data_IF_357922624702
#
_entry.id   IF_357922624702
#
_cell.length_a   1.000
_cell.length_b   1.000
_cell.length_c   1.000
_cell.angle_alpha   90.00
_cell.angle_beta   90.00
_cell.angle_gamma   90.00
#
_symmetry.space_group_name_H-M   'P 1'
#
loop_
_entity.id
_entity.type
_entity.pdbx_description
1 polymer ?
#
# COMPACT_ATOMS: atom_id res chain seq x y z
N UNK A 1 -23.87 -0.06 -25.03
CA UNK A 1 -22.86 0.26 -26.25
C UNK A 1 -21.32 0.99 -25.54
N UNK A 2 -21.65 1.75 -24.73
CA UNK A 2 -20.42 1.86 -23.55
C UNK A 2 -19.49 1.14 -22.91
N UNK A 3 -20.06 0.40 -22.39
CA UNK A 3 -19.61 -1.11 -21.69
C UNK A 3 -18.46 -1.83 -22.33
N UNK A 4 -18.52 -2.19 -23.94
CA UNK A 4 -18.08 -2.69 -24.96
C UNK A 4 -16.58 -2.26 -25.12
N UNK A 5 -16.40 -0.70 -25.26
CA UNK A 5 -15.25 -0.18 -25.32
C UNK A 5 -14.52 -0.14 -24.46
N UNK A 6 -14.33 -0.58 -23.38
CA UNK A 6 -13.51 -0.14 -21.92
C UNK A 6 -12.89 -1.84 -21.71
N UNK A 7 -13.56 -2.93 -21.89
CA UNK A 7 -12.75 -4.31 -21.89
C UNK A 7 -12.31 -4.16 -23.05
N UNK A 8 -12.81 -4.08 -24.50
CA UNK A 8 -11.84 -3.81 -25.36
C UNK A 8 -10.39 -3.01 -25.75
N UNK A 9 -10.32 -1.88 -24.70
CA UNK A 9 -9.58 -0.73 -24.50
C UNK A 9 -8.37 -1.63 -23.40
N UNK A 10 -8.94 -1.74 -22.03
CA UNK A 10 -8.34 -2.68 -20.99
C UNK A 10 -7.45 -3.83 -21.69
N UNK A 11 -8.24 -5.10 -22.66
CA UNK A 11 -7.03 -5.68 -23.38
C UNK A 11 -6.27 -5.21 -24.42
N UNK A 12 -6.62 -4.38 -25.10
CA UNK A 12 -5.07 -3.64 -25.88
C UNK A 12 -4.02 -3.37 -24.67
N UNK A 13 -4.05 -3.17 -23.60
CA UNK A 13 -3.19 -1.99 -22.83
C UNK A 13 -2.53 -3.52 -22.07
N UNK A 14 -3.20 -4.29 -21.63
CA UNK A 14 -2.49 -5.60 -21.11
C UNK A 14 -1.56 -6.82 -21.62
N UNK A 15 -2.12 -6.75 -23.02
CA UNK A 15 -1.46 -7.79 -23.87
C UNK A 15 0.03 -7.34 -24.11
N UNK A 16 -0.07 -6.32 -24.98
CA UNK A 16 1.90 -5.85 -25.07
C UNK A 16 2.33 -5.47 -23.71
N UNK A 17 1.59 -5.15 -22.28
CA UNK A 17 2.15 -5.07 -20.93
C UNK A 17 2.72 -6.18 -21.04
N UNK A 18 2.14 -7.45 -20.81
CA UNK A 18 2.64 -9.09 -20.35
C UNK A 18 3.66 -9.35 -21.44
N UNK A 19 3.11 -9.01 -22.89
CA UNK A 19 4.55 -9.15 -23.68
C UNK A 19 5.67 -8.31 -23.63
N UNK A 20 5.95 -7.19 -23.39
CA UNK A 20 6.95 -6.36 -22.29
C UNK A 20 7.82 -7.06 -21.87
N UNK A 21 7.04 -7.39 -20.63
CA UNK A 21 7.47 -8.55 -19.10
C UNK A 21 8.45 -9.80 -20.08
N UNK A 22 7.48 -10.49 -20.95
CA UNK A 22 8.11 -11.62 -21.77
C UNK A 22 10.09 -11.50 -22.06
N UNK A 23 9.86 -10.06 -23.07
CA UNK A 23 11.14 -9.73 -24.02
C UNK A 23 12.03 -8.88 -23.04
N UNK A 24 12.24 -8.62 -21.80
CA UNK A 24 12.88 -8.17 -21.09
C UNK A 24 13.94 -9.57 -20.18
N UNK A 25 13.13 -10.86 -20.23
CA UNK A 25 13.54 -12.24 -19.66
C UNK A 25 15.11 -12.53 -20.83
N UNK A 26 14.92 -11.87 -21.79
CA UNK A 26 15.76 -12.75 -23.07
C UNK A 26 17.25 -11.52 -22.93
N UNK A 27 17.53 -10.64 -22.18
CA UNK A 27 18.49 -10.03 -22.72
C UNK A 27 19.53 -9.42 -21.32
N UNK A 28 19.80 -10.95 -20.33
CA UNK A 28 20.53 -11.08 -19.57
C UNK A 28 22.08 -11.51 -19.33
N UNK A 29 22.57 -11.61 -20.88
CA UNK A 29 23.50 -12.46 -21.31
C UNK A 29 24.79 -11.53 -20.50
N UNK A 30 24.61 -10.18 -20.53
CA UNK A 30 25.50 -8.99 -20.15
C UNK A 30 25.79 -8.91 -18.83
N UNK A 31 25.34 -8.73 -17.99
CA UNK A 31 25.06 -8.14 -16.69
C UNK A 31 25.84 -9.81 -15.82
N UNK A 32 26.33 -9.53 -14.90
CA UNK A 32 27.12 -10.62 -13.84
C UNK A 32 25.90 -11.61 -13.82
N UNK A 33 26.79 -12.61 -12.68
CA UNK A 33 25.17 -13.59 -12.14
C UNK A 33 24.18 -12.80 -11.15
N UNK A 34 22.84 -12.91 -11.66
CA UNK A 34 22.10 -12.52 -11.33
C UNK A 34 21.06 -13.47 -10.82
N UNK A 35 20.61 -13.37 -9.15
CA UNK A 35 19.84 -14.02 -8.75
C UNK A 35 18.46 -13.51 -9.07
N UNK A 36 17.04 -14.88 -9.50
CA UNK A 36 15.92 -14.01 -9.27
C UNK A 36 15.43 -14.58 -7.98
N UNK A 37 14.50 -14.07 -7.28
CA UNK A 37 13.20 -13.88 -6.78
C UNK A 37 12.05 -13.74 -7.07
N UNK A 38 11.23 -14.51 -6.90
CA UNK A 38 9.39 -13.92 -6.29
C UNK A 38 8.91 -14.56 -5.64
N UNK A 39 8.02 -14.06 -4.75
CA UNK A 39 7.21 -14.03 -3.80
C UNK A 39 6.58 -13.39 -3.70
N UNK A 40 5.46 -14.07 -2.60
CA UNK A 40 4.21 -13.24 -2.79
C UNK A 40 3.91 -12.83 -0.57
N UNK A 41 3.35 -11.81 -0.71
CA UNK A 41 2.82 -11.32 0.87
C UNK A 41 1.33 -11.37 0.87
N UNK A 42 1.22 -11.07 2.04
CA UNK A 42 -0.34 -10.59 2.68
C UNK A 42 0.00 -10.08 4.02
N UNK A 43 -1.10 -9.34 4.80
CA UNK A 43 -0.74 -8.51 5.96
C UNK A 43 -2.01 -7.70 6.51
N UNK A 44 -1.85 -7.51 7.46
CA UNK A 44 -3.04 -6.28 7.98
C UNK A 44 -2.63 -4.70 7.54
N UNK A 45 -3.46 -3.98 7.23
CA UNK A 45 -2.97 -2.89 6.48
C UNK A 45 -4.13 -2.08 7.91
N UNK A 46 -3.55 -0.64 8.64
CA UNK A 46 -3.71 0.29 9.12
C UNK A 46 -3.65 1.58 7.81
N UNK A 47 -5.13 2.39 8.30
CA UNK A 47 -4.82 3.91 7.12
C UNK A 47 -5.28 4.80 8.12
N UNK A 48 -4.48 5.85 7.94
CA UNK A 48 -4.61 7.19 8.46
C UNK A 48 -5.33 7.76 7.68
N UNK A 49 -6.60 7.86 8.05
CA UNK A 49 -7.55 8.63 7.37
C UNK A 49 -8.04 9.60 7.94
N UNK A 50 -8.82 11.01 7.26
CA UNK A 50 -9.50 12.26 7.51
C UNK A 50 -10.94 11.49 8.73
N UNK A 51 -11.04 10.33 8.45
CA UNK A 51 -11.77 9.82 9.52
C UNK A 51 -11.71 10.01 11.09
N UNK A 52 -12.42 10.60 11.62
CA UNK A 52 -12.67 10.78 12.80
C UNK A 52 -11.32 12.10 13.47
N UNK A 53 -10.78 11.94 14.74
CA UNK A 53 -9.62 13.65 15.11
C UNK A 53 -8.25 13.12 14.58
N UNK A 54 -7.44 13.94 13.76
CA UNK A 54 -6.05 13.52 13.61
C UNK A 54 -5.23 13.49 14.66
N UNK A 55 -4.59 12.56 15.17
CA UNK A 55 -3.48 11.95 15.61
C UNK A 55 -4.31 11.30 17.19
N UNK A 56 -5.34 11.08 16.78
CA UNK A 56 -6.07 10.08 17.78
C UNK A 56 -5.64 8.34 16.97
N UNK A 57 -5.25 7.77 18.00
CA UNK A 57 -4.34 6.61 17.92
C UNK A 57 -5.68 5.33 17.52
N UNK A 58 -6.44 5.58 17.87
CA UNK A 58 -8.06 5.02 18.26
C UNK A 58 -8.33 4.56 16.70
N UNK A 59 -8.16 5.82 16.12
CA UNK A 59 -8.58 5.88 14.25
C UNK A 59 -7.91 5.36 13.91
N UNK A 60 -6.49 5.52 14.03
CA UNK A 60 -5.75 4.57 13.05
C UNK A 60 -5.56 3.25 13.17
N UNK A 61 -5.85 2.92 14.59
CA UNK A 61 -5.55 1.11 14.80
C UNK A 61 -6.53 0.37 14.31
N UNK A 62 -7.77 0.85 14.47
CA UNK A 62 -9.47 0.72 14.55
C UNK A 62 -9.67 0.50 12.97
N UNK A 63 -9.21 1.39 12.14
CA UNK A 63 -9.36 1.55 10.74
C UNK A 63 -8.38 0.50 9.96
N UNK A 64 -8.57 -0.78 9.94
CA UNK A 64 -8.03 -1.65 10.09
C UNK A 64 -8.57 -2.11 8.55
N UNK A 65 -7.48 -3.32 7.92
CA UNK A 65 -7.40 -3.54 6.44
C UNK A 65 -6.50 -4.51 5.99
N UNK A 66 -6.95 -5.42 5.24
CA UNK A 66 -5.94 -6.39 4.60
C UNK A 66 -5.17 -5.86 2.93
N UNK A 67 -3.95 -6.24 3.42
CA UNK A 67 -3.05 -6.28 1.44
C UNK A 67 -2.61 -7.86 1.40
N UNK A 68 -2.76 -7.76 -0.10
CA UNK A 68 -1.94 -8.75 -0.38
C UNK A 68 -1.05 -8.27 -1.75
N UNK A 69 -0.29 -9.17 -2.02
CA UNK A 69 1.09 -8.97 -2.84
C UNK A 69 1.69 -9.73 -3.71
N UNK A 70 2.30 -9.60 -4.82
CA UNK A 70 3.41 -10.11 -5.23
C UNK A 70 4.40 -9.36 -6.19
N UNK A 71 5.59 -9.59 -5.60
CA UNK A 71 6.75 -9.24 -5.80
C UNK A 71 7.82 -10.11 -6.13
N UNK A 72 8.84 -9.71 -6.98
CA UNK A 72 10.50 -9.85 -7.86
C UNK A 72 11.04 -8.89 -7.40
N UNK A 73 12.54 -9.63 -7.44
CA UNK A 73 13.75 -9.11 -7.42
C UNK A 73 14.38 -9.62 -7.57
N UNK A 74 15.35 -8.08 -8.02
CA UNK A 74 16.63 -8.27 -8.76
C UNK A 74 17.95 -8.54 -8.02
N UNK A 75 19.00 -9.31 -7.95
CA UNK A 75 19.74 -8.93 -6.98
C UNK A 75 21.09 -9.11 -7.67
N UNK A 76 21.98 -8.39 -7.32
CA UNK A 76 23.33 -8.04 -8.06
C UNK A 76 24.37 -8.94 -7.07
N UNK A 77 24.93 -9.99 -8.16
CA UNK A 77 26.45 -10.71 -7.51
C UNK A 77 27.64 -10.31 -8.46
N UNK A 78 28.30 -10.06 -7.41
CA UNK A 78 29.73 -10.26 -8.07
C UNK A 78 31.06 -10.64 -7.91
N UNK A 79 32.27 -10.75 -8.39
CA UNK A 79 33.16 -11.91 -7.99
C UNK A 79 34.01 -11.34 -7.23
N UNK A 80 33.56 -10.33 -6.40
CA UNK A 80 34.49 -9.63 -5.50
C UNK A 80 33.61 -8.89 -4.69
N UNK A 81 33.62 -8.94 -3.28
CA UNK A 81 33.11 -8.54 -2.27
C UNK A 81 32.89 -6.19 -2.80
N UNK A 82 31.60 -6.38 -3.12
CA UNK A 82 31.12 -4.96 -3.59
C UNK A 82 29.76 -4.47 -2.60
N UNK A 83 29.97 -3.56 -2.61
CA UNK A 83 28.40 -2.59 -1.82
C UNK A 83 27.08 -3.04 -2.62
N UNK A 84 27.42 -3.46 -3.43
CA UNK A 84 25.86 -3.82 -4.56
C UNK A 84 25.05 -5.18 -4.37
N UNK A 85 25.99 -5.92 -3.58
CA UNK A 85 25.36 -7.25 -2.91
C UNK A 85 24.54 -7.10 -1.60
N UNK A 86 24.91 -5.61 -1.33
CA UNK A 86 24.01 -4.96 -0.06
C UNK A 86 22.65 -4.63 -0.62
N UNK A 87 22.65 -4.48 -1.75
CA UNK A 87 21.10 -3.91 -2.52
C UNK A 87 20.28 -4.94 -3.27
N UNK A 88 19.18 -5.13 -3.17
CA UNK A 88 18.27 -5.90 -4.13
C UNK A 88 16.87 -4.68 -4.62
N UNK A 89 16.94 -4.90 -5.32
CA UNK A 89 15.74 -4.16 -6.10
C UNK A 89 14.40 -4.83 -6.16
N UNK A 90 13.51 -4.60 -5.62
CA UNK A 90 12.29 -4.97 -5.60
C UNK A 90 11.20 -4.50 -6.85
N UNK A 91 10.56 -5.18 -7.50
CA UNK A 91 9.32 -4.83 -8.12
C UNK A 91 8.05 -5.33 -7.77
N UNK A 92 7.10 -4.91 -6.86
CA UNK A 92 5.55 -4.97 -6.24
C UNK A 92 4.97 -4.88 -7.08
N UNK A 93 3.67 -5.58 -6.95
CA UNK A 93 2.57 -5.58 -7.38
C UNK A 93 1.58 -5.46 -6.18
N UNK A 94 0.73 -4.73 -5.67
CA UNK A 94 -0.11 -5.13 -4.37
C UNK A 94 -1.65 -4.89 -5.13
N UNK A 95 -2.78 -5.26 -3.98
CA UNK A 95 -4.14 -5.16 -3.59
C UNK A 95 -4.05 -4.67 -2.21
N UNK A 96 -4.86 -3.62 -1.62
CA UNK A 96 -5.11 -3.43 0.01
C UNK A 96 -6.90 -2.70 -0.25
N UNK A 97 -7.10 -3.16 1.00
CA UNK A 97 -8.46 -2.49 1.51
C UNK A 97 -8.72 -2.32 2.48
N UNK A 98 -9.58 -1.29 2.80
CA UNK A 98 -9.88 -0.89 4.15
C UNK A 98 -10.89 -0.39 4.80
N UNK A 99 -11.96 -0.90 5.34
CA UNK A 99 -13.14 -0.27 5.84
C UNK A 99 -12.54 1.27 6.53
N UNK A 100 -13.44 1.97 6.63
CA UNK A 100 -13.23 3.25 7.79
C UNK A 100 -14.36 3.87 8.25
N UNK A 101 -14.31 4.29 9.61
CA UNK A 101 -15.12 4.35 10.39
C UNK A 101 -14.91 5.85 11.34
N UNK A 102 -15.80 6.56 11.78
CA UNK A 102 -14.83 7.57 12.68
C UNK A 102 -15.34 6.88 14.46
N UNK A 103 -13.66 6.78 15.17
CA UNK A 103 -13.87 6.28 16.30
C UNK A 103 -13.34 7.68 17.24
N UNK A 104 -13.17 6.79 18.63
CA UNK A 104 -13.41 8.04 19.77
C UNK A 104 -13.94 9.20 20.39
N UNK A 105 -13.81 10.25 20.78
CA UNK A 105 -14.41 10.70 21.93
C UNK A 105 -16.10 11.59 21.31
N UNK A 106 -15.60 12.11 19.82
CA UNK A 106 -16.84 12.74 19.24
C UNK A 106 -18.07 11.50 19.01
N UNK A 107 -17.65 10.37 18.59
CA UNK A 107 -18.72 9.26 18.43
C UNK A 107 -19.07 8.84 19.54
N UNK A 108 -18.59 9.01 20.88
CA UNK A 108 -18.79 7.86 22.33
C UNK A 108 -20.39 8.15 22.48
N UNK A 109 -21.10 6.70 22.40
CA UNK A 109 -22.33 6.60 22.20
C UNK A 109 -23.15 7.15 23.55
N UNK A 110 -22.58 7.70 24.56
CA UNK A 110 -22.93 8.93 25.40
C UNK A 110 -23.36 10.05 24.84
N UNK A 111 -22.90 10.44 23.88
CA UNK A 111 -23.27 11.67 23.17
C UNK A 111 -24.56 11.53 22.21
N UNK A 112 -25.35 12.50 22.24
CA UNK A 112 -26.71 12.08 21.66
C UNK A 112 -27.04 13.50 20.92
N UNK A 113 -25.75 14.64 20.49
CA UNK A 113 -25.71 15.54 19.81
C UNK A 113 -26.47 14.66 18.42
N UNK A 114 -26.76 16.09 17.42
CA UNK A 114 -27.05 15.67 16.01
C UNK A 114 -25.60 15.21 15.16
N UNK A 115 -24.36 16.33 15.61
CA UNK A 115 -23.32 16.14 14.97
C UNK A 115 -22.80 14.36 14.90
N UNK A 116 -22.39 14.00 16.73
CA UNK A 116 -22.02 12.78 16.84
C UNK A 116 -22.83 11.79 16.49
N UNK A 117 -24.28 11.87 15.95
CA UNK A 117 -25.30 11.01 15.18
C UNK A 117 -24.74 10.96 13.75
N UNK A 118 -24.70 12.01 13.07
CA UNK A 118 -24.15 12.28 11.85
C UNK A 118 -22.67 11.46 11.33
N UNK A 119 -21.84 11.36 12.51
CA UNK A 119 -20.40 11.38 12.38
C UNK A 119 -21.04 9.88 12.29
N UNK A 120 -21.42 8.72 13.38
CA UNK A 120 -21.57 7.46 13.53
C UNK A 120 -22.11 6.88 12.23
N UNK A 121 -23.04 7.89 11.46
CA UNK A 121 -23.57 6.98 10.38
C UNK A 121 -22.59 7.31 9.63
N UNK A 122 -21.70 7.95 9.33
CA UNK A 122 -21.01 8.28 8.26
C UNK A 122 -19.21 7.03 8.13
N UNK A 123 -19.33 6.79 7.08
CA UNK A 123 -18.42 5.64 6.59
C UNK A 123 -17.73 5.40 5.57
N UNK A 124 -16.62 4.79 5.58
CA UNK A 124 -15.83 4.47 3.98
C UNK A 124 -15.67 3.39 3.89
N UNK A 125 -15.01 3.90 2.27
CA UNK A 125 -13.92 2.30 2.27
C UNK A 125 -13.18 2.89 1.17
N UNK A 126 -11.69 2.58 1.07
CA UNK A 126 -10.63 2.48 0.25
C UNK A 126 -9.83 1.38 -0.42
N UNK A 127 -9.82 1.17 -1.36
CA UNK A 127 -9.44 0.03 -2.11
C UNK A 127 -8.03 0.70 -3.00
N UNK A 128 -6.80 -0.06 -2.99
CA UNK A 128 -6.14 0.61 -3.74
C UNK A 128 -5.13 -0.94 -4.52
N UNK A 129 -4.92 -0.08 -6.13
CA UNK A 129 -4.01 -1.24 -6.95
C UNK A 129 -2.82 -0.66 -7.15
N UNK A 130 -2.03 -1.56 -6.95
CA UNK A 130 -0.35 -0.52 -6.47
C UNK A 130 0.65 -1.52 -7.44
N UNK A 131 1.76 -0.72 -8.10
CA UNK A 131 2.74 -1.23 -8.49
C UNK A 131 3.92 -0.10 -8.33
N UNK A 132 4.94 -0.80 -7.56
CA UNK A 132 5.99 -0.48 -6.76
C UNK A 132 7.54 -0.73 -7.40
N UNK A 133 8.44 0.05 -7.18
CA UNK A 133 9.49 0.00 -7.54
C UNK A 133 10.39 0.24 -5.70
N UNK A 134 11.44 -0.85 -5.51
CA UNK A 134 11.75 -0.36 -4.01
C UNK A 134 13.37 -0.83 -3.97
N UNK A 135 13.95 -0.23 -3.63
CA UNK A 135 15.32 -0.41 -3.37
C UNK A 135 15.95 -1.07 -1.65
N UNK A 136 15.96 -2.42 -1.68
CA UNK A 136 16.40 -3.17 0.09
C UNK A 136 17.94 -3.22 0.10
N UNK A 137 18.18 -2.13 1.26
CA UNK A 137 19.46 -2.37 1.76
C UNK A 137 19.63 -3.62 2.94
N UNK A 138 20.33 -4.37 2.72
CA UNK A 138 20.55 -5.48 3.54
C UNK A 138 21.83 -4.81 4.56
N UNK A 139 22.08 -4.79 5.87
CA UNK A 139 23.61 -4.15 7.10
C UNK A 139 24.30 -5.09 6.61
N UNK A 140 23.68 -6.57 6.71
CA UNK A 140 24.76 -8.13 6.37
C UNK A 140 24.33 -8.52 4.95
N UNK A 141 25.65 -8.85 4.59
CA UNK A 141 25.58 -9.59 3.34
C UNK A 141 24.70 -10.56 3.38
N UNK A 142 24.00 -11.18 2.17
CA UNK A 142 23.18 -11.95 2.35
C UNK A 142 23.63 -12.68 1.37
N UNK A 143 25.05 -13.24 1.82
CA UNK A 143 25.79 -14.31 0.73
C UNK A 143 25.01 -15.25 0.24
N UNK A 144 23.97 -15.89 -0.56
CA UNK A 144 23.33 -16.80 -1.27
C UNK A 144 24.08 -18.40 -0.97
N UNK A 145 25.11 -18.02 -1.35
CA UNK A 145 25.96 -19.11 -0.92
C UNK A 145 26.51 -19.39 0.26
N UNK A 146 26.57 -18.76 1.19
CA UNK A 146 26.87 -18.75 2.83
C UNK A 146 26.03 -19.15 3.33
N UNK A 147 25.96 -20.43 3.48
CA UNK A 147 24.54 -21.59 4.32
C UNK A 147 24.71 -20.96 5.51
N UNK A 148 25.77 -19.64 6.11
CA UNK A 148 25.69 -19.63 7.90
C UNK A 148 24.39 -18.39 7.84
N UNK A 149 23.61 -17.09 7.06
CA UNK A 149 23.42 -16.51 7.24
C UNK A 149 21.55 -16.81 6.93
N UNK A 150 21.03 -17.23 8.53
CA UNK A 150 19.36 -17.70 8.25
C UNK A 150 18.73 -16.75 8.57
N UNK A 151 19.22 -15.18 8.87
CA UNK A 151 18.43 -14.19 9.45
C UNK A 151 18.99 -12.85 8.84
N UNK A 152 18.18 -12.10 8.21
CA UNK A 152 18.89 -10.68 7.10
C UNK A 152 17.38 -9.93 7.52
N UNK A 153 17.94 -9.07 8.30
CA UNK A 153 17.31 -7.49 8.26
C UNK A 153 17.35 -6.25 7.07
N UNK A 154 16.71 -6.19 6.91
CA UNK A 154 16.61 -4.58 5.81
C UNK A 154 15.98 -3.50 6.03
N UNK A 155 16.33 -2.46 5.68
CA UNK A 155 15.05 -1.36 5.58
C UNK A 155 15.01 -0.97 3.93
N UNK A 156 14.01 -0.40 3.21
CA UNK A 156 14.07 -0.14 1.93
C UNK A 156 13.18 0.91 1.52
N UNK A 157 12.99 1.64 0.66
CA UNK A 157 12.94 2.68 -0.24
C UNK A 157 12.16 2.68 -1.44
N UNK A 158 11.66 3.67 -1.39
CA UNK A 158 11.01 3.40 -3.19
C UNK A 158 9.19 3.77 -3.56
N UNK A 159 9.15 4.36 -4.46
CA UNK A 159 7.79 4.61 -4.99
C UNK A 159 6.83 3.46 -5.69
N UNK A 160 5.86 3.90 -5.71
CA UNK A 160 4.85 3.31 -6.02
C UNK A 160 3.87 4.28 -7.01
N UNK A 161 3.10 3.91 -8.12
CA UNK A 161 1.94 4.44 -8.97
C UNK A 161 0.70 3.26 -8.74
N UNK A 162 -0.27 3.87 -8.68
CA UNK A 162 -1.44 3.19 -8.42
C UNK A 162 -3.08 3.49 -8.77
N UNK A 163 -3.82 2.80 -8.57
CA UNK A 163 -5.28 3.58 -8.72
C UNK A 163 -6.10 3.13 -7.01
N UNK A 164 -6.52 4.07 -6.81
CA UNK A 164 -7.25 3.92 -5.94
C UNK A 164 -9.13 4.11 -6.14
N UNK A 165 -9.73 3.27 -5.21
CA UNK A 165 -11.05 3.72 -5.73
C UNK A 165 -11.63 3.88 -4.02
N UNK A 166 -12.48 5.21 -3.79
CA UNK A 166 -12.78 5.76 -2.43
C UNK A 166 -13.88 5.53 -2.58
N UNK A 167 -15.14 5.50 -1.03
CA UNK A 167 -16.41 5.19 -0.95
C UNK A 167 -16.41 6.12 0.10
N UNK A 168 -17.55 7.15 0.54
CA UNK A 168 -17.75 7.33 1.26
C UNK A 168 -19.49 7.82 1.44
N UNK A 169 -20.37 6.87 2.33
CA UNK A 169 -21.64 6.76 2.37
C UNK A 169 -22.09 7.68 3.60
N UNK A 170 -23.45 7.13 3.80
CA UNK A 170 -23.78 7.76 5.26
C UNK A 170 -25.29 6.86 5.74
N UNK A 171 -25.57 5.89 6.58
CA UNK A 171 -26.74 5.05 6.96
C UNK A 171 -28.14 5.83 6.82
N UNK A 172 -27.88 7.22 7.35
CA UNK A 172 -28.79 8.53 7.17
C UNK A 172 -29.52 8.80 6.02
N UNK A 173 -28.67 8.63 4.79
CA UNK A 173 -28.84 8.59 3.75
C UNK A 173 -28.00 9.04 2.63
N UNK A 174 -28.44 9.85 1.51
CA UNK A 174 -27.11 10.47 0.44
C UNK A 174 -26.30 11.57 1.28
N UNK A 175 -25.05 10.95 0.93
CA UNK A 175 -23.95 12.10 1.62
C UNK A 175 -23.42 13.46 0.99
N UNK A 176 -23.21 14.55 1.37
CA UNK A 176 -22.81 15.78 0.94
C UNK A 176 -24.19 16.71 1.14
N UNK A 177 -24.82 16.53 1.94
CA UNK A 177 -25.81 17.34 2.52
C UNK A 177 -26.20 17.54 4.26
N UNK A 178 -26.63 18.55 4.37
CA UNK A 178 -26.64 18.65 6.09
C UNK A 178 -27.81 18.04 6.28
N UNK A 179 -28.61 17.44 6.39
CA UNK A 179 -29.17 16.09 7.01
C UNK A 179 -28.60 15.12 7.23
N UNK A 180 -27.61 14.28 7.12
CA UNK A 180 -27.06 13.02 6.60
C UNK A 180 -25.21 13.11 7.07
N UNK A 181 -24.75 14.48 6.67
CA UNK A 181 -23.20 14.84 6.87
C UNK A 181 -23.13 15.85 7.61
N UNK A 182 -22.19 15.57 8.60
CA UNK A 182 -21.61 16.83 8.97
C UNK A 182 -21.13 18.02 8.70
N UNK A 183 -21.21 19.26 9.18
CA UNK A 183 -20.70 20.57 8.41
C UNK A 183 -19.46 20.37 8.05
N UNK A 184 -18.23 20.02 8.74
CA UNK A 184 -16.76 19.56 8.64
C UNK A 184 -16.90 19.14 6.70
N UNK A 185 -17.88 18.46 6.66
CA UNK A 185 -17.81 17.07 5.58
C UNK A 185 -18.70 16.96 4.39
N UNK A 186 -19.39 18.19 4.73
CA UNK A 186 -20.39 18.61 3.62
C UNK A 186 -20.21 18.87 2.18
N UNK A 187 -18.35 19.63 2.15
CA UNK A 187 -18.04 19.90 0.65
C UNK A 187 -16.76 18.78 0.39
N UNK A 188 -16.67 17.87 1.43
CA UNK A 188 -15.31 17.37 1.79
C UNK A 188 -15.17 15.73 1.30
N UNK A 189 -16.46 15.42 0.75
CA UNK A 189 -16.67 13.70 0.69
C UNK A 189 -16.67 13.94 -0.80
N UNK A 190 -15.96 12.99 -1.53
CA UNK A 190 -15.36 12.03 -3.06
C UNK A 190 -15.80 10.75 -3.14
N UNK A 191 -16.78 9.97 -3.79
CA UNK A 191 -16.52 9.09 -4.87
C UNK A 191 -15.96 8.97 -5.83
N UNK A 192 -14.79 8.53 -5.67
CA UNK A 192 -13.99 8.20 -7.27
C UNK A 192 -13.16 7.16 -6.97
N UNK A 193 -12.74 7.26 -8.23
CA UNK A 193 -11.67 6.42 -8.92
C UNK A 193 -10.17 6.63 -9.48
N UNK A 194 -9.02 7.28 -9.18
CA UNK A 194 -8.31 7.49 -9.60
C UNK A 194 -6.98 7.34 -9.42
N UNK A 195 -6.09 7.24 -10.63
CA UNK A 195 -4.50 7.16 -10.56
C UNK A 195 -3.86 7.74 -9.35
N UNK A 196 -3.22 7.70 -8.28
CA UNK A 196 -2.53 8.08 -7.55
C UNK A 196 -1.06 7.53 -7.23
N UNK A 197 0.07 7.98 -7.21
CA UNK A 197 1.22 8.41 -6.74
C UNK A 197 1.88 8.25 -5.14
N UNK A 198 2.78 7.38 -4.81
CA UNK A 198 3.27 7.57 -3.22
C UNK A 198 4.65 6.96 -3.29
N UNK A 199 4.89 7.09 -1.72
CA UNK A 199 6.44 7.13 -1.45
C UNK A 199 5.95 5.63 -0.50
N UNK A 200 7.30 4.91 -0.36
CA UNK A 200 6.64 3.89 0.14
C UNK A 200 8.60 3.43 0.95
N UNK A 201 8.85 3.09 2.52
CA UNK A 201 9.31 2.74 3.00
C UNK A 201 8.82 1.79 4.03
N UNK A 202 10.11 0.79 4.18
CA UNK A 202 9.75 -0.63 5.24
C UNK A 202 10.78 -0.77 6.03
N UNK A 203 10.81 -1.70 6.94
CA UNK A 203 11.97 -2.48 8.28
C UNK A 203 11.15 -3.63 7.68
N UNK A 204 12.17 -4.79 7.37
CA UNK A 204 11.93 -6.06 6.99
C UNK A 204 12.93 -7.36 7.92
N UNK A 205 12.27 -8.45 7.61
CA UNK A 205 13.41 -9.43 7.83
C UNK A 205 12.95 -10.61 7.08
N UNK A 206 14.42 -11.04 6.50
CA UNK A 206 14.20 -12.38 5.69
C UNK A 206 14.68 -13.59 6.87
N UNK A 207 14.32 -14.68 6.84
CA UNK A 207 14.44 -15.99 7.72
C UNK A 207 14.63 -17.07 6.51
N UNK A 208 15.61 -17.43 6.11
CA UNK A 208 15.98 -18.45 4.94
C UNK A 208 15.59 -19.60 5.83
N UNK A 209 14.74 -20.64 5.10
CA UNK A 209 14.25 -21.90 5.52
C UNK A 209 15.12 -22.74 5.00
N UNK A 210 15.82 -22.87 3.70
CA UNK A 210 16.55 -23.71 3.00
C UNK A 210 17.13 -22.91 1.57
N UNK A 211 17.70 -23.70 0.86
CA UNK A 211 18.44 -22.94 -0.16
C UNK A 211 17.39 -22.23 -1.35
N UNK A 212 16.19 -22.53 -1.15
CA UNK A 212 15.61 -21.74 -2.61
C UNK A 212 14.09 -21.23 -1.86
N UNK A 213 13.80 -21.28 -0.14
CA UNK A 213 13.17 -20.64 0.18
C UNK A 213 13.24 -19.62 1.53
N UNK A 214 12.57 -18.89 1.56
CA UNK A 214 12.24 -17.75 2.66
C UNK A 214 11.33 -17.72 3.38
N UNK A 215 11.08 -17.00 4.29
CA UNK A 215 10.13 -16.56 4.81
C UNK A 215 10.54 -14.67 4.83
N UNK A 216 9.45 -14.12 5.02
CA UNK A 216 9.95 -12.58 5.26
C UNK A 216 8.66 -11.65 6.08
N UNK A 217 9.31 -10.91 7.14
CA UNK A 217 8.31 -10.17 7.46
C UNK A 217 8.44 -8.31 7.09
N UNK A 218 7.76 -7.65 6.61
CA UNK A 218 7.62 -6.57 6.34
C UNK A 218 6.91 -5.68 6.64
N UNK A 219 7.27 -4.14 7.70
CA UNK A 219 6.73 -2.72 8.17
C UNK A 219 6.93 -2.21 7.32
N UNK A 220 6.25 -1.97 6.37
CA UNK A 220 5.72 -1.32 5.32
C UNK A 220 4.90 0.14 5.40
N UNK A 221 5.79 1.77 5.31
CA UNK A 221 4.57 2.71 5.59
C UNK A 221 4.35 3.42 3.83
N UNK A 222 3.38 3.98 3.88
CA UNK A 222 3.15 4.21 2.50
C UNK A 222 2.76 5.23 2.46
N UNK A 223 2.78 6.63 1.88
CA UNK A 223 2.32 7.86 1.91
C UNK A 223 1.99 8.27 0.32
N UNK A 224 0.80 8.48 0.27
CA UNK A 224 0.35 9.42 -0.78
C UNK A 224 0.40 10.13 -0.67
N UNK A 225 0.36 10.85 -1.98
CA UNK A 225 0.58 11.70 -2.95
C UNK A 225 -0.71 12.81 -2.91
N UNK A 226 -2.02 12.03 -2.71
CA UNK A 226 -3.44 11.86 -2.57
C UNK A 226 -4.15 12.20 -1.12
N UNK A 227 -4.85 13.08 -0.55
CA UNK A 227 -5.84 13.36 0.56
C UNK A 227 -6.91 12.80 0.10
N UNK A 228 -7.28 12.55 -1.04
CA UNK A 228 -8.45 12.18 -1.44
C UNK A 228 -8.53 10.58 -1.56
N UNK A 229 -7.46 9.69 -0.70
CA UNK A 229 -7.18 8.32 -1.39
C UNK A 229 -8.83 7.56 0.00
N UNK A 230 -8.90 7.95 0.97
CA UNK A 230 -10.16 7.20 2.09
C UNK A 230 -11.78 8.04 1.39
N UNK A 231 -11.75 9.17 0.59
CA UNK A 231 -12.65 9.44 -0.16
C UNK A 231 -13.49 10.92 0.85
N UNK A 232 -12.81 11.28 1.64
CA UNK A 232 -12.89 12.64 2.21
C UNK A 232 -11.73 13.37 2.63
N UNK A 233 -11.82 14.90 2.40
CA UNK A 233 -10.93 16.20 2.48
C UNK A 233 -11.70 17.31 3.14
N UNK A 234 -11.76 17.18 4.34
CA UNK A 234 -12.29 18.84 5.20
C UNK A 234 -11.27 19.83 4.38
N UNK A 235 -12.16 21.03 4.57
CA UNK A 235 -11.33 21.98 4.38
C UNK A 235 -10.38 22.16 5.23
N UNK A 236 -8.71 22.50 4.67
CA UNK A 236 -7.45 22.54 5.46
C UNK A 236 -7.36 23.78 6.27
N UNK A 237 -8.18 24.48 5.77
CA UNK A 237 -7.92 26.35 5.90
C UNK A 237 -8.62 26.32 6.90
N UNK A 238 -9.86 25.77 7.56
CA UNK A 238 -10.59 25.68 8.67
C UNK A 238 -10.23 24.54 9.60
N UNK A 239 -10.04 23.37 9.13
CA UNK A 239 -9.58 22.25 10.13
C UNK A 239 -8.23 21.34 9.99
N UNK A 240 -7.41 22.47 11.00
CA UNK A 240 -6.06 22.69 10.60
C UNK A 240 -5.44 21.37 10.79
N UNK A 241 -6.22 20.52 11.40
CA UNK A 241 -5.47 19.06 12.04
C UNK A 241 -5.79 17.99 10.97
N UNK A 242 -6.23 18.64 9.38
CA UNK A 242 -6.26 17.47 8.20
C UNK A 242 -5.52 18.32 7.60
N UNK A 243 -3.95 18.18 7.71
CA UNK A 243 -3.23 18.78 7.00
C UNK A 243 -2.07 18.19 6.23
N UNK A 244 -2.17 16.95 6.71
CA UNK A 244 -1.37 15.53 6.47
C UNK A 244 -2.10 14.70 5.30
N UNK A 245 -1.43 14.20 3.99
CA UNK A 245 -1.68 13.56 3.16
C UNK A 245 -2.34 12.08 4.07
N UNK A 246 -3.35 11.36 3.53
CA UNK A 246 -3.18 10.19 3.70
C UNK A 246 -2.55 8.93 3.91
N UNK A 247 -1.85 8.20 4.59
CA UNK A 247 -1.02 7.04 4.79
C UNK A 247 -1.77 5.51 5.29
N UNK A 248 -0.70 4.91 5.07
CA UNK A 248 -0.95 3.53 5.78
C UNK A 248 -0.01 2.13 6.39
N UNK A 249 -0.12 1.93 6.70
CA UNK A 249 1.04 1.04 7.69
C UNK A 249 0.78 -0.71 7.52
N UNK A 250 1.23 -0.78 6.92
CA UNK A 250 1.34 -2.52 6.82
C UNK A 250 2.23 -3.44 7.17
N UNK A 251 1.51 -4.22 7.27
CA UNK A 251 2.56 -5.77 8.21
C UNK A 251 2.23 -7.05 7.61
N UNK A 252 3.10 -6.66 6.45
CA UNK A 252 2.96 -8.17 5.42
C UNK A 252 4.00 -9.08 6.13
N UNK A 253 3.65 -10.50 6.13
CA UNK A 253 3.95 -11.92 5.79
C UNK A 253 4.20 -12.39 4.65
N UNK A 254 5.24 -12.81 3.90
CA UNK A 254 5.80 -12.99 2.70
C UNK A 254 6.50 -14.74 2.82
N UNK A 255 6.52 -14.85 1.57
CA UNK A 255 7.08 -15.95 1.63
C UNK A 255 8.17 -15.92 -0.06
N UNK A 256 9.08 -16.11 0.03
CA UNK A 256 10.07 -16.06 -1.11
C UNK A 256 10.84 -16.86 -1.40
N UNK A 257 10.77 -18.02 -3.30
CA UNK A 257 11.34 -18.65 -3.61
C UNK A 257 12.31 -18.21 -4.80
N UNK A 258 13.61 -19.06 -4.84
CA UNK A 258 15.12 -18.43 -5.41
C UNK A 258 14.77 -19.44 -6.74
N UNK A 259 15.00 -18.73 -7.99
CA UNK A 259 15.32 -19.08 -8.79
C UNK A 259 16.81 -19.73 -8.89
N UNK A 260 17.02 -20.50 -9.15
CA UNK A 260 18.72 -21.57 -9.29
C UNK A 260 19.20 -21.13 -11.14
#
# INVERSE_FOLDING_TARGET
MAQSNKTQMLKKIIIPFFSLLFVSVSSYAQFGRTYQEVGIMAGPVFFKSDYGEGGDMENFTKNMGYSVGVFYYFSFIEDYSSLRENFKLRLDASYMKTDLEHFGKYVDPSKTSDFANKLRAMHGSTSTVNLGLQMEYYPWKTDDYNRGVTFSPYVSFGGQIGYYTSKAYSDLGPIGIPQTTPVKYLNGTRNESLPVASLTSSIGVRYRIDDYNSLMFDSRLQYYTSDWVDGINPDRTTYSENKTNDYSLTFNFGYVYYFN
#
